data_IF_069633293951
#
_entry.id   IF_069633293951
#
_cell.length_a   1.000
_cell.length_b   1.000
_cell.length_c   1.000
_cell.angle_alpha   90.00
_cell.angle_beta   90.00
_cell.angle_gamma   90.00
#
_symmetry.space_group_name_H-M   'P 1'
#
loop_
_entity.id
_entity.type
_entity.pdbx_description
1 polymer ?
#
# COMPACT_ATOMS: atom_id res chain seq x y z
N UNK A 1 -43.15 -21.79 -51.71
CA UNK A 1 -42.19 -21.19 -50.99
C UNK A 1 -41.55 -20.89 -49.60
N UNK A 2 -42.94 -21.71 -49.06
CA UNK A 2 -43.00 -20.87 -47.56
C UNK A 2 -41.99 -21.93 -46.50
N UNK A 3 -41.96 -23.29 -47.23
CA UNK A 3 -41.69 -24.07 -46.12
C UNK A 3 -39.87 -24.32 -46.10
N UNK A 4 -39.16 -23.40 -47.22
CA UNK A 4 -38.22 -23.27 -47.36
C UNK A 4 -37.49 -22.29 -46.70
N UNK A 5 -37.97 -21.16 -46.34
CA UNK A 5 -37.66 -19.70 -45.88
C UNK A 5 -38.37 -20.24 -44.16
N UNK A 6 -38.98 -20.91 -43.40
CA UNK A 6 -39.00 -21.42 -42.50
C UNK A 6 -38.08 -22.06 -42.02
N UNK A 7 -37.35 -22.80 -42.78
CA UNK A 7 -36.17 -23.74 -42.30
C UNK A 7 -34.92 -23.21 -42.46
N UNK A 8 -34.27 -22.01 -43.27
CA UNK A 8 -33.47 -21.26 -43.23
C UNK A 8 -33.47 -20.46 -41.95
N UNK A 9 -34.73 -19.83 -41.89
CA UNK A 9 -34.68 -18.99 -40.41
C UNK A 9 -34.80 -19.42 -39.18
N UNK A 10 -34.93 -20.99 -38.81
CA UNK A 10 -34.59 -21.54 -38.04
C UNK A 10 -33.44 -22.24 -37.65
N UNK A 11 -32.83 -22.28 -38.84
CA UNK A 11 -30.84 -22.73 -38.75
C UNK A 11 -30.73 -21.25 -38.97
N UNK A 12 -30.43 -20.12 -38.93
CA UNK A 12 -30.18 -18.81 -38.86
C UNK A 12 -30.35 -18.51 -37.29
N UNK A 13 -31.31 -19.09 -36.53
CA UNK A 13 -31.60 -18.36 -35.45
C UNK A 13 -30.98 -19.42 -34.19
N UNK A 14 -30.81 -20.92 -34.94
CA UNK A 14 -30.17 -21.59 -33.85
C UNK A 14 -28.47 -21.51 -33.93
N UNK A 15 -28.06 -21.24 -35.31
CA UNK A 15 -26.30 -20.56 -35.23
C UNK A 15 -26.21 -19.00 -34.22
N UNK A 16 -27.52 -18.58 -34.16
CA UNK A 16 -27.21 -17.30 -33.55
C UNK A 16 -27.18 -17.81 -32.07
N UNK A 17 -28.28 -18.83 -31.43
CA UNK A 17 -28.33 -18.99 -30.49
C UNK A 17 -27.09 -19.84 -29.80
N UNK A 18 -25.95 -20.45 -30.63
CA UNK A 18 -24.77 -21.19 -30.71
C UNK A 18 -23.98 -20.37 -30.39
N UNK A 19 -23.88 -19.57 -31.05
CA UNK A 19 -22.55 -18.15 -31.03
C UNK A 19 -22.74 -17.17 -29.38
N UNK A 20 -24.13 -16.85 -29.13
CA UNK A 20 -24.45 -16.72 -27.91
C UNK A 20 -24.34 -17.54 -26.43
N UNK A 21 -24.49 -18.41 -26.52
CA UNK A 21 -23.97 -19.51 -26.34
C UNK A 21 -22.40 -19.32 -25.71
N UNK A 22 -21.62 -19.55 -26.80
CA UNK A 22 -20.18 -19.72 -26.81
C UNK A 22 -19.70 -18.73 -26.32
N UNK A 23 -19.98 -17.52 -26.83
CA UNK A 23 -19.90 -16.24 -26.13
C UNK A 23 -20.22 -16.47 -24.76
N UNK A 24 -21.27 -16.15 -24.20
CA UNK A 24 -21.53 -16.57 -22.68
C UNK A 24 -20.91 -17.30 -21.79
N UNK A 25 -20.12 -18.53 -22.59
CA UNK A 25 -19.25 -19.64 -21.66
C UNK A 25 -17.92 -18.64 -21.78
N UNK A 26 -17.73 -18.43 -22.93
CA UNK A 26 -15.88 -17.81 -22.73
C UNK A 26 -15.98 -16.49 -22.51
N UNK A 27 -16.89 -15.77 -21.91
CA UNK A 27 -17.50 -14.55 -20.83
C UNK A 27 -17.26 -15.04 -19.22
N UNK A 28 -17.69 -16.59 -19.30
CA UNK A 28 -18.09 -16.89 -18.00
C UNK A 28 -16.50 -17.83 -17.35
N UNK A 29 -15.75 -18.13 -18.65
CA UNK A 29 -14.44 -19.05 -18.17
C UNK A 29 -13.30 -17.37 -17.85
N UNK A 30 -13.55 -16.88 -18.60
CA UNK A 30 -12.58 -15.37 -18.38
C UNK A 30 -13.13 -14.65 -16.69
N UNK A 31 -14.37 -14.84 -16.88
CA UNK A 31 -14.46 -14.28 -15.02
C UNK A 31 -13.97 -15.41 -14.06
N UNK A 32 -14.01 -16.47 -14.51
CA UNK A 32 -13.72 -17.38 -13.50
C UNK A 32 -12.07 -17.71 -13.01
N UNK A 33 -10.82 -16.77 -14.73
CA UNK A 33 -9.77 -17.05 -14.61
C UNK A 33 -9.60 -15.82 -13.50
N UNK A 34 -9.88 -14.61 -13.72
CA UNK A 34 -9.69 -13.19 -13.28
C UNK A 34 -10.14 -13.27 -12.03
N UNK A 35 -11.22 -14.14 -11.31
CA UNK A 35 -11.70 -14.47 -10.06
C UNK A 35 -10.16 -15.15 -9.07
N UNK A 36 -9.73 -16.22 -10.23
CA UNK A 36 -8.63 -16.96 -9.81
C UNK A 36 -7.58 -16.25 -9.57
N UNK A 37 -7.01 -15.96 -10.54
CA UNK A 37 -5.90 -14.48 -10.21
C UNK A 37 -6.28 -13.61 -9.28
N UNK A 38 -7.14 -13.17 -9.13
CA UNK A 38 -7.17 -11.92 -7.87
C UNK A 38 -7.09 -12.87 -6.46
N UNK A 39 -8.09 -14.33 -6.57
CA UNK A 39 -7.47 -15.09 -5.04
C UNK A 39 -5.86 -15.18 -5.02
N UNK A 40 -5.23 -15.72 -6.48
CA UNK A 40 -3.71 -15.57 -5.96
C UNK A 40 -2.73 -14.53 -5.62
N UNK A 41 -3.35 -13.20 -5.28
CA UNK A 41 -2.74 -11.79 -5.08
C UNK A 41 -3.73 -11.98 -3.46
N UNK A 42 -4.47 -12.73 -3.08
CA UNK A 42 -4.91 -13.00 -1.66
C UNK A 42 -4.00 -13.83 -0.64
N UNK A 43 -3.59 -12.74 0.45
CA UNK A 43 -2.41 -13.87 1.11
C UNK A 43 -3.26 -13.66 2.70
N UNK A 44 -3.14 -14.42 3.47
CA UNK A 44 -3.84 -14.53 4.65
C UNK A 44 -2.26 -14.03 5.82
N UNK A 45 -2.34 -12.85 6.08
CA UNK A 45 -1.44 -12.29 7.33
C UNK A 45 -1.71 -13.53 8.77
N UNK A 46 -0.64 -13.82 8.60
CA UNK A 46 -0.35 -14.84 10.30
C UNK A 46 -0.53 -13.94 11.03
N UNK A 47 -1.49 -14.49 12.12
CA UNK A 47 -1.81 -13.37 13.05
C UNK A 47 -0.64 -13.45 14.50
N UNK A 48 -0.02 -12.56 14.61
CA UNK A 48 0.48 -12.36 16.03
C UNK A 48 0.03 -12.02 17.16
N UNK A 49 0.51 -12.59 18.46
CA UNK A 49 -0.15 -11.69 19.57
C UNK A 49 0.93 -10.69 19.73
N UNK A 50 0.43 -9.61 19.46
CA UNK A 50 1.45 -7.90 19.53
C UNK A 50 1.61 -7.88 20.97
N UNK A 51 2.38 -7.65 21.85
CA UNK A 51 2.24 -7.17 23.02
C UNK A 51 1.39 -5.62 23.07
N UNK A 52 0.11 -6.16 24.07
CA UNK A 52 -0.74 -5.37 24.18
C UNK A 52 -0.28 -3.80 24.59
N UNK A 53 1.30 -3.64 25.41
CA UNK A 53 1.56 -2.61 26.03
C UNK A 53 2.76 -2.09 25.88
N UNK A 54 3.34 -2.03 24.86
CA UNK A 54 4.06 -1.37 24.02
C UNK A 54 3.78 0.38 24.05
N UNK A 55 4.20 0.73 24.57
CA UNK A 55 3.88 2.55 24.68
C UNK A 55 4.26 3.02 23.62
N UNK A 56 3.18 4.06 23.28
CA UNK A 56 3.46 4.69 21.74
C UNK A 56 4.67 5.19 21.93
N UNK A 57 5.43 5.43 20.37
CA UNK A 57 6.35 5.83 20.38
C UNK A 57 7.15 7.23 20.65
N UNK A 58 7.54 7.07 22.18
CA UNK A 58 7.86 8.23 22.95
C UNK A 58 9.49 7.98 22.37
N UNK A 59 9.83 9.46 21.57
CA UNK A 59 11.35 9.39 21.85
C UNK A 59 12.08 9.28 23.16
N UNK A 60 12.30 8.21 23.22
CA UNK A 60 14.24 7.96 23.84
C UNK A 60 15.07 9.33 24.21
N UNK A 61 14.96 10.53 25.11
CA UNK A 61 16.33 11.41 24.99
C UNK A 61 17.29 10.42 25.49
N UNK A 62 18.34 10.81 23.71
CA UNK A 62 19.54 10.15 23.97
C UNK A 62 20.38 10.18 25.16
N UNK A 63 20.32 10.63 26.07
CA UNK A 63 21.08 11.43 27.49
C UNK A 63 21.03 10.18 28.56
N UNK A 64 19.77 9.22 28.24
CA UNK A 64 19.42 8.00 30.00
C UNK A 64 20.20 6.97 29.53
N UNK A 65 21.72 6.81 28.63
CA UNK A 65 21.80 6.02 28.28
C UNK A 65 23.70 5.47 28.85
N UNK A 66 23.72 5.79 30.12
CA UNK A 66 24.87 6.30 31.33
C UNK A 66 24.69 5.51 32.54
N UNK A 67 24.19 4.25 33.12
CA UNK A 67 24.26 3.74 33.75
C UNK A 67 24.27 1.58 33.88
N UNK A 68 25.05 1.62 33.92
CA UNK A 68 25.29 0.07 34.21
C UNK A 68 24.98 -0.88 35.90
N UNK A 69 24.93 -1.99 35.48
CA UNK A 69 24.24 -3.10 36.15
C UNK A 69 23.92 -3.63 37.63
N UNK A 70 23.28 -3.74 38.45
CA UNK A 70 23.17 -4.00 39.84
C UNK A 70 22.33 -5.11 39.85
N UNK A 71 22.79 -6.38 39.90
CA UNK A 71 22.76 -7.63 41.02
C UNK A 71 21.61 -8.15 41.17
N UNK A 72 21.23 -9.53 40.83
CA UNK A 72 20.09 -10.14 40.74
C UNK A 72 19.73 -10.26 42.05
N UNK A 73 18.72 -10.82 42.80
CA UNK A 73 17.87 -11.02 43.72
C UNK A 73 16.63 -11.94 43.33
N UNK A 74 15.82 -13.29 43.85
CA UNK A 74 15.27 -13.81 43.48
C UNK A 74 13.95 -13.15 44.17
N UNK A 75 12.50 -13.53 44.07
CA UNK A 75 11.31 -12.98 44.77
C UNK A 75 10.33 -14.10 43.97
N UNK A 76 10.43 -14.79 44.96
CA UNK A 76 8.86 -15.86 45.38
C UNK A 76 7.63 -15.52 43.74
N UNK A 77 7.17 -16.68 43.36
CA UNK A 77 6.34 -17.37 42.85
C UNK A 77 4.74 -16.91 43.73
N UNK A 78 4.05 -16.27 43.26
CA UNK A 78 2.46 -16.31 43.75
C UNK A 78 1.50 -16.42 42.81
N UNK A 79 0.64 -17.66 42.55
CA UNK A 79 -0.35 -18.29 42.08
C UNK A 79 -1.30 -17.45 42.24
N UNK A 80 -2.01 -16.72 41.56
CA UNK A 80 -3.50 -16.47 41.14
C UNK A 80 -4.05 -16.79 40.47
N UNK A 81 -5.02 -17.47 40.36
CA UNK A 81 -6.05 -18.03 39.39
C UNK A 81 -7.33 -17.21 39.35
N UNK A 82 -7.67 -16.31 38.35
CA UNK A 82 -8.32 -15.78 38.17
C UNK A 82 -9.01 -16.32 36.46
N UNK A 83 -10.33 -16.62 36.51
CA UNK A 83 -11.25 -17.35 35.53
C UNK A 83 -11.55 -16.16 34.67
N UNK A 84 -10.70 -15.97 33.74
CA UNK A 84 -11.61 -14.90 32.73
C UNK A 84 -12.08 -15.65 31.72
N UNK A 85 -13.66 -15.79 31.48
CA UNK A 85 -14.47 -16.49 30.03
C UNK A 85 -13.58 -15.94 28.95
N UNK A 86 -12.76 -16.70 28.34
CA UNK A 86 -12.70 -16.25 26.81
C UNK A 86 -14.28 -16.47 26.32
N UNK A 87 -14.51 -15.08 25.84
CA UNK A 87 -15.41 -14.84 25.02
C UNK A 87 -15.18 -15.07 23.86
N UNK A 88 -15.95 -16.22 22.92
CA UNK A 88 -15.43 -16.48 21.95
C UNK A 88 -15.58 -15.44 20.52
N UNK A 89 -14.38 -14.83 19.49
CA UNK A 89 -14.60 -13.51 19.56
C UNK A 89 -15.47 -14.27 18.06
N UNK A 90 -16.59 -13.87 17.76
CA UNK A 90 -17.22 -14.22 16.86
C UNK A 90 -16.41 -13.45 15.57
N UNK A 91 -16.42 -14.03 14.33
CA UNK A 91 -16.11 -13.88 13.54
C UNK A 91 -17.50 -13.09 12.78
N UNK A 92 -17.76 -12.08 12.87
CA UNK A 92 -18.23 -11.24 12.02
C UNK A 92 -17.53 -10.85 10.84
N UNK A 93 -18.31 -11.85 9.76
CA UNK A 93 -18.37 -10.93 8.53
C UNK A 93 -18.32 -9.24 8.69
N UNK A 94 -17.40 -8.97 8.15
CA UNK A 94 -17.42 -7.32 8.27
C UNK A 94 -18.13 -6.27 7.58
N UNK A 95 -19.02 -6.30 8.58
CA UNK A 95 -20.54 -5.51 8.02
C UNK A 95 -20.20 -4.18 7.58
N UNK A 96 -20.41 -3.66 6.60
CA UNK A 96 -20.15 -2.31 5.25
C UNK A 96 -20.36 -1.02 6.41
N UNK A 97 -19.91 -1.20 7.58
CA UNK A 97 -19.88 -0.29 9.10
C UNK A 97 -18.86 0.80 9.13
N UNK A 98 -17.60 0.35 8.64
CA UNK A 98 -16.73 1.14 8.93
C UNK A 98 -16.13 2.59 7.80
N UNK A 99 -16.44 3.90 8.56
CA UNK A 99 -17.26 5.04 8.05
C UNK A 99 -15.55 5.49 7.13
N UNK A 100 -14.24 4.85 7.66
CA UNK A 100 -13.00 5.00 7.29
C UNK A 100 -12.05 3.62 6.99
N UNK A 101 -11.27 3.52 5.90
CA UNK A 101 -10.34 2.61 5.42
C UNK A 101 -9.32 2.99 5.64
N UNK A 102 -8.11 2.32 6.37
CA UNK A 102 -6.67 2.77 6.39
C UNK A 102 -5.89 1.48 5.27
N UNK A 103 -5.56 2.16 4.58
CA UNK A 103 -4.68 1.08 3.50
C UNK A 103 -3.11 1.26 3.29
N UNK A 104 -2.04 0.57 3.81
CA UNK A 104 -0.52 0.43 3.38
C UNK A 104 0.11 0.00 2.24
N UNK A 105 -0.06 1.04 1.97
CA UNK A 105 0.74 0.42 0.17
C UNK A 105 2.46 0.35 0.44
N UNK A 106 2.76 -0.89 -0.05
CA UNK A 106 4.37 -0.98 0.26
C UNK A 106 4.50 -1.30 -1.29
N UNK A 107 5.66 -0.23 -1.33
CA UNK A 107 7.03 -1.10 -3.02
C UNK A 107 8.22 -1.68 -2.35
N UNK A 108 8.43 -2.98 -3.04
CA UNK A 108 9.84 -3.56 -2.77
C UNK A 108 10.37 -3.69 -4.11
N UNK A 109 11.69 -3.85 -3.86
CA UNK A 109 12.79 -4.20 -5.29
C UNK A 109 12.53 -5.58 -5.57
N UNK A 110 12.16 -6.45 -4.49
CA UNK A 110 11.75 -8.19 -4.76
C UNK A 110 12.16 -8.31 -6.03
N UNK A 111 13.28 -9.13 -6.29
CA UNK A 111 12.92 -10.22 -7.72
C UNK A 111 12.55 -11.27 -7.90
N UNK A 112 12.02 -11.83 -9.08
CA UNK A 112 11.40 -13.13 -9.20
C UNK A 112 12.69 -13.96 -8.43
N UNK A 113 12.46 -15.12 -7.82
CA UNK A 113 13.68 -15.93 -7.19
C UNK A 113 14.68 -15.36 -6.02
N UNK A 114 14.53 -13.93 -5.98
CA UNK A 114 15.19 -13.71 -4.76
C UNK A 114 14.81 -14.06 -3.47
N UNK A 115 15.59 -15.19 -2.49
CA UNK A 115 15.62 -15.98 -1.26
C UNK A 115 15.58 -14.91 -0.31
N UNK A 116 14.69 -14.58 0.53
CA UNK A 116 15.04 -13.49 1.73
C UNK A 116 13.76 -13.18 1.57
N UNK A 117 13.93 -11.78 2.82
CA UNK A 117 12.70 -11.41 3.23
C UNK A 117 13.22 -9.56 2.73
N UNK A 118 12.54 -9.55 1.67
CA UNK A 118 13.01 -7.92 1.48
C UNK A 118 12.45 -6.44 2.27
N UNK A 119 13.17 -5.61 2.10
CA UNK A 119 13.15 -4.08 2.71
C UNK A 119 11.37 -3.33 1.68
N UNK A 120 11.04 -2.71 2.18
CA UNK A 120 9.72 -1.91 1.53
C UNK A 120 10.39 -0.33 1.65
N UNK A 121 10.78 0.04 0.40
CA UNK A 121 11.55 1.33 -0.45
C UNK A 121 10.79 2.40 -0.14
N UNK A 122 8.95 1.52 -0.71
CA UNK A 122 7.94 2.99 -0.83
C UNK A 122 7.04 2.38 0.00
N UNK A 123 6.27 3.58 1.07
CA UNK A 123 5.65 3.12 2.33
C UNK A 123 4.69 4.22 2.15
N UNK A 124 3.14 4.39 1.61
CA UNK A 124 2.03 5.06 1.51
C UNK A 124 1.22 4.56 2.27
N UNK A 125 0.33 5.34 3.06
CA UNK A 125 -1.06 5.07 4.22
C UNK A 125 -1.79 5.79 3.45
N UNK A 126 -2.70 4.89 3.11
CA UNK A 126 -3.81 5.62 2.09
C UNK A 126 -5.01 5.46 3.18
N UNK A 127 -5.84 6.64 3.56
CA UNK A 127 -6.91 6.68 4.31
C UNK A 127 -7.97 6.94 3.35
N UNK A 128 -9.26 6.22 3.16
CA UNK A 128 -10.62 7.00 2.86
C UNK A 128 -11.29 7.11 4.09
N UNK A 129 -11.95 8.13 3.99
CA UNK A 129 -13.33 8.73 4.55
C UNK A 129 -14.54 8.26 3.19
N UNK A 130 -15.54 7.49 3.89
CA UNK A 130 -16.47 7.09 2.88
C UNK A 130 -17.73 8.23 3.05
N UNK A 131 -17.94 8.85 4.27
CA UNK A 131 -18.79 9.61 5.00
C UNK A 131 -18.20 11.40 4.15
N UNK A 132 -17.06 11.45 3.86
CA UNK A 132 -16.87 12.58 3.47
C UNK A 132 -16.66 12.59 2.08
N UNK A 133 -16.87 11.20 1.26
CA UNK A 133 -15.72 11.15 0.32
C UNK A 133 -14.12 11.24 -0.14
N UNK A 134 -14.13 11.64 0.93
CA UNK A 134 -11.78 11.98 0.88
C UNK A 134 -11.08 11.11 1.48
N UNK A 135 -10.08 11.38 0.22
CA UNK A 135 -9.19 10.67 0.35
C UNK A 135 -7.79 10.85 0.45
N UNK A 136 -6.94 10.30 1.54
CA UNK A 136 -6.00 10.94 2.43
C UNK A 136 -4.31 10.26 2.08
N UNK A 137 -3.55 10.63 1.51
CA UNK A 137 -2.41 10.00 1.27
C UNK A 137 -1.57 10.41 2.48
N UNK A 138 -0.67 9.67 3.03
CA UNK A 138 0.57 9.95 3.96
C UNK A 138 2.04 9.26 3.41
N UNK A 139 2.70 10.11 3.50
CA UNK A 139 4.43 9.27 2.82
C UNK A 139 4.91 9.02 4.08
N UNK A 140 5.33 7.96 4.08
CA UNK A 140 6.26 7.44 5.36
C UNK A 140 7.86 7.46 4.97
N UNK A 141 8.50 8.17 5.10
CA UNK A 141 10.34 7.88 5.01
C UNK A 141 10.66 7.24 5.63
N UNK A 142 11.26 5.76 4.43
CA UNK A 142 11.77 4.39 4.56
C UNK A 142 13.03 4.06 5.62
N UNK A 143 13.59 5.63 6.12
CA UNK A 143 14.51 5.09 6.76
C UNK A 143 14.60 6.19 8.56
N UNK A 144 12.97 6.22 8.63
CA UNK A 144 12.60 6.89 10.03
C UNK A 144 13.10 5.36 11.11
N UNK A 145 13.57 5.58 11.96
CA UNK A 145 13.94 5.02 13.41
C UNK A 145 12.81 4.13 14.07
N UNK A 146 12.68 3.21 14.38
CA UNK A 146 11.26 2.57 14.69
C UNK A 146 11.75 1.91 15.97
N UNK A 147 10.51 1.25 16.65
CA UNK A 147 10.51 -0.17 17.93
C UNK A 147 9.88 -0.42 16.40
N UNK A 148 9.87 -1.88 15.96
CA UNK A 148 8.70 -2.52 15.48
C UNK A 148 8.00 -3.34 16.16
N UNK A 149 6.82 -3.21 15.98
CA UNK A 149 5.70 -4.24 16.60
C UNK A 149 5.87 -5.55 17.13
N UNK A 150 6.37 -6.36 16.17
CA UNK A 150 6.38 -7.37 17.09
C UNK A 150 8.08 -7.88 17.69
N UNK A 151 8.62 -6.74 18.49
CA UNK A 151 10.06 -6.15 19.34
C UNK A 151 11.44 -6.63 17.88
N UNK A 152 12.37 -5.45 18.98
CA UNK A 152 13.28 -4.94 18.15
C UNK A 152 13.04 -3.73 17.09
N UNK A 153 14.29 -2.87 17.02
CA UNK A 153 13.70 -1.72 16.18
C UNK A 153 14.96 -1.79 14.96
N UNK A 154 14.80 -0.99 14.33
CA UNK A 154 15.67 -0.49 13.11
C UNK A 154 14.79 0.49 12.49
N UNK A 155 15.41 0.69 10.97
CA UNK A 155 14.71 1.43 9.53
C UNK A 155 13.28 1.14 9.57
N UNK A 156 12.29 2.11 9.94
CA UNK A 156 10.83 1.42 9.38
C UNK A 156 10.50 0.60 8.07
N UNK A 157 11.55 0.61 7.39
CA UNK A 157 11.36 0.18 5.83
C UNK A 157 12.02 -1.49 6.02
N UNK A 158 12.37 -1.52 7.43
CA UNK A 158 12.98 -3.04 7.35
C UNK A 158 11.67 -3.38 8.39
N UNK A 159 10.49 -3.09 9.23
CA UNK A 159 9.51 -4.17 9.48
C UNK A 159 8.94 -5.47 9.00
N UNK A 160 8.22 -5.12 7.75
CA UNK A 160 8.13 -6.40 6.73
C UNK A 160 9.23 -7.81 7.15
N UNK A 161 10.56 -6.92 6.67
CA UNK A 161 11.26 -8.10 6.46
C UNK A 161 11.69 -8.52 8.05
N UNK A 162 11.47 -7.75 9.58
CA UNK A 162 11.73 -8.43 10.19
C UNK A 162 10.62 -9.34 10.56
N UNK A 163 9.21 -9.10 10.64
CA UNK A 163 8.15 -9.78 10.63
C UNK A 163 8.72 -11.22 9.77
N UNK A 164 8.83 -11.67 8.84
CA UNK A 164 9.18 -12.63 7.27
C UNK A 164 10.51 -13.24 8.17
N UNK A 165 11.47 -12.48 9.04
CA UNK A 165 12.57 -13.45 9.42
C UNK A 165 11.91 -14.06 10.57
N UNK A 166 11.11 -13.70 11.68
CA UNK A 166 10.55 -14.03 12.09
C UNK A 166 9.71 -15.28 11.86
N UNK A 167 8.74 -15.50 11.14
CA UNK A 167 7.65 -16.74 10.49
C UNK A 167 7.30 -15.56 9.14
N UNK A 168 6.93 -17.07 8.52
CA UNK A 168 7.07 -16.57 6.90
C UNK A 168 5.42 -16.45 7.22
N UNK A 169 5.15 -15.03 6.37
CA UNK A 169 4.07 -14.68 6.39
C UNK A 169 3.50 -13.22 7.33
N UNK A 170 4.48 -13.28 8.20
CA UNK A 170 4.27 -11.97 9.35
C UNK A 170 4.94 -10.99 9.55
N UNK A 171 5.29 -10.56 7.73
CA UNK A 171 6.02 -9.16 7.56
C UNK A 171 4.67 -7.88 7.15
N UNK A 172 3.32 -8.47 6.69
CA UNK A 172 2.44 -7.45 6.34
C UNK A 172 1.98 -7.30 7.86
N UNK A 173 1.91 -8.34 8.62
CA UNK A 173 1.10 -7.82 10.32
C UNK A 173 2.18 -7.10 10.94
N UNK A 174 3.37 -7.36 10.93
CA UNK A 174 4.40 -6.49 11.70
C UNK A 174 4.41 -4.82 10.85
N UNK A 175 4.59 -5.14 9.73
CA UNK A 175 4.47 -3.29 8.98
C UNK A 175 2.87 -2.82 9.28
N UNK A 176 1.52 -3.36 9.51
CA UNK A 176 0.63 -2.81 9.34
C UNK A 176 0.76 -2.15 11.04
N UNK A 177 1.11 -3.11 11.74
CA UNK A 177 0.95 -2.63 13.40
C UNK A 177 2.15 -1.46 14.24
N UNK A 178 3.45 -1.56 13.09
CA UNK A 178 4.41 -0.69 13.15
C UNK A 178 3.81 0.57 12.64
N UNK A 179 3.34 1.15 11.97
CA UNK A 179 2.98 1.97 11.03
C UNK A 179 1.60 2.26 11.78
N UNK A 180 0.88 1.79 12.10
CA UNK A 180 -0.31 1.76 12.69
C UNK A 180 -0.01 2.64 14.18
N UNK A 181 0.83 1.83 14.64
CA UNK A 181 1.08 2.97 16.21
C UNK A 181 2.06 4.16 15.95
N UNK A 182 3.07 4.43 14.44
CA UNK A 182 3.32 5.41 14.54
C UNK A 182 2.59 6.59 14.33
N UNK A 183 1.95 6.26 13.59
CA UNK A 183 0.73 7.04 12.88
C UNK A 183 -1.13 7.27 13.88
N UNK A 184 -1.28 6.35 15.19
CA UNK A 184 -2.21 6.41 15.73
C UNK A 184 -3.53 6.14 15.18
N UNK A 185 -3.68 4.72 14.26
CA UNK A 185 -4.44 4.32 13.30
C UNK A 185 -4.73 2.91 13.49
N UNK A 186 -5.62 2.16 13.01
CA UNK A 186 -5.58 0.93 12.74
C UNK A 186 -5.24 1.11 11.35
N UNK A 187 -4.47 -0.09 10.93
CA UNK A 187 -4.33 -0.23 9.10
C UNK A 187 -4.84 -1.58 9.17
N UNK A 188 -6.41 -1.55 8.18
CA UNK A 188 -7.19 -2.60 8.21
C UNK A 188 -6.58 -3.21 6.81
N UNK A 189 -5.85 -2.85 5.64
CA UNK A 189 -5.22 -3.69 4.79
C UNK A 189 -4.09 -3.39 4.45
N UNK A 190 -3.15 -4.27 3.36
CA UNK A 190 -2.14 -3.64 2.71
C UNK A 190 -1.78 -4.10 1.30
N UNK A 191 -1.21 -3.47 0.55
CA UNK A 191 -1.12 -4.16 -1.07
C UNK A 191 0.57 -4.00 -0.96
N UNK A 192 0.90 -4.93 -1.16
CA UNK A 192 2.45 -4.99 -1.79
C UNK A 192 2.83 -5.39 -3.16
N UNK A 193 3.74 -4.79 -4.09
CA UNK A 193 4.00 -4.40 -5.32
C UNK A 193 5.52 -4.25 -5.13
N UNK A 194 5.88 -5.45 -6.35
CA UNK A 194 7.10 -5.15 -6.40
C UNK A 194 7.01 -4.12 -7.92
N UNK A 195 8.83 -3.66 -8.47
CA UNK A 195 9.03 -2.99 -9.43
C UNK A 195 8.42 -3.82 -10.53
N UNK A 196 8.82 -4.83 -10.85
CA UNK A 196 7.82 -5.50 -11.99
C UNK A 196 6.42 -5.21 -12.27
N UNK A 197 5.97 -5.81 -11.28
CA UNK A 197 4.26 -5.53 -10.92
C UNK A 197 4.08 -3.46 -11.09
N UNK A 198 4.59 -3.08 -10.65
CA UNK A 198 4.55 -1.50 -10.82
C UNK A 198 4.78 -0.99 -12.55
N UNK A 199 5.96 -1.64 -12.94
CA UNK A 199 5.73 -1.47 -14.88
C UNK A 199 5.14 -2.16 -15.35
N UNK A 200 4.34 -2.70 -14.72
CA UNK A 200 3.70 -4.00 -15.85
C UNK A 200 1.74 -3.36 -15.78
N UNK A 201 1.86 -2.77 -14.38
CA UNK A 201 0.63 -2.19 -14.28
C UNK A 201 0.38 -0.69 -14.62
N UNK A 202 1.69 -0.09 -15.14
CA UNK A 202 1.13 1.09 -15.54
C UNK A 202 1.36 0.89 -17.19
N UNK A 203 2.10 0.05 -17.55
CA UNK A 203 2.47 -0.07 -19.04
C UNK A 203 1.07 -0.88 -19.60
N UNK A 204 -0.04 -1.63 -18.67
CA UNK A 204 -1.22 -2.20 -19.08
C UNK A 204 -2.27 -1.09 -19.13
N UNK A 205 -2.43 -0.28 -18.20
CA UNK A 205 -2.61 1.10 -18.39
C UNK A 205 -2.31 2.24 -19.42
N UNK A 206 -2.05 1.57 -20.32
CA UNK A 206 -0.90 2.54 -21.58
C UNK A 206 -0.06 3.87 -20.92
N UNK A 207 0.10 3.32 -20.28
CA UNK A 207 0.92 4.98 -19.41
C UNK A 207 0.12 5.96 -18.47
N UNK A 208 0.85 6.34 -17.41
CA UNK A 208 0.40 7.23 -16.64
C UNK A 208 0.72 8.75 -16.97
N UNK A 209 -0.19 9.69 -16.82
CA UNK A 209 0.20 11.58 -17.04
C UNK A 209 0.54 12.16 -16.12
N UNK A 210 1.88 12.49 -15.77
CA UNK A 210 2.69 12.89 -14.62
C UNK A 210 2.63 14.40 -14.60
N UNK A 211 1.99 15.53 -14.17
CA UNK A 211 2.74 16.72 -13.92
C UNK A 211 3.96 16.98 -12.99
N UNK A 212 4.97 17.03 -13.83
CA UNK A 212 6.20 17.00 -13.54
C UNK A 212 6.47 18.70 -12.93
N UNK A 213 6.65 18.57 -11.64
CA UNK A 213 6.71 20.07 -11.27
C UNK A 213 7.70 21.07 -11.64
N UNK A 214 9.18 20.25 -11.09
CA UNK A 214 10.29 21.06 -11.76
C UNK A 214 11.47 19.87 -12.49
N UNK A 215 11.97 20.55 -13.36
CA UNK A 215 12.82 19.44 -14.07
C UNK A 215 13.95 18.90 -13.26
N UNK A 216 13.91 17.49 -14.19
CA UNK A 216 15.15 16.36 -12.91
C UNK A 216 16.39 16.38 -13.85
N UNK A 217 17.62 15.95 -13.28
CA UNK A 217 18.35 15.54 -13.50
C UNK A 217 19.59 14.82 -12.85
N UNK A 218 19.35 13.18 -13.19
CA UNK A 218 20.27 12.59 -12.33
C UNK A 218 20.71 11.94 -13.28
N UNK A 219 22.38 12.15 -13.37
CA UNK A 219 23.39 11.79 -13.88
C UNK A 219 24.45 10.54 -13.93
N UNK A 220 23.59 9.95 -12.20
CA UNK A 220 24.54 8.15 -11.81
C UNK A 220 22.88 7.37 -11.20
N UNK A 221 21.69 7.75 -12.00
CA UNK A 221 20.44 6.74 -11.79
C UNK A 221 21.12 5.03 -12.04
N UNK A 222 20.99 4.35 -10.83
CA UNK A 222 21.45 3.29 -10.98
C UNK A 222 20.81 2.09 -11.53
N UNK A 223 21.15 1.09 -12.59
CA UNK A 223 19.89 0.18 -13.31
C UNK A 223 20.43 -1.13 -12.53
N UNK A 224 19.67 -2.24 -13.18
CA UNK A 224 19.84 -3.20 -12.31
C UNK A 224 20.99 -4.28 -12.84
N UNK A 225 21.58 -4.14 -13.60
CA UNK A 225 22.89 -4.53 -13.97
C UNK A 225 24.13 -4.20 -12.89
N UNK A 226 24.15 -3.18 -12.27
CA UNK A 226 24.84 -2.37 -11.19
C UNK A 226 25.77 -1.38 -11.99
N UNK A 227 25.13 -1.16 -12.90
CA UNK A 227 26.04 0.36 -13.97
C UNK A 227 24.55 1.50 -13.63
N UNK A 228 25.30 2.79 -14.44
CA UNK A 228 24.62 3.90 -13.90
C UNK A 228 24.08 4.47 -15.26
N UNK A 229 22.69 5.23 -15.24
CA UNK A 229 22.52 5.93 -16.80
C UNK A 229 22.26 7.15 -16.44
N UNK A 230 22.48 8.01 -17.39
CA UNK A 230 21.94 9.58 -17.27
C UNK A 230 20.40 9.64 -17.31
N UNK A 231 19.51 10.27 -16.57
CA UNK A 231 17.76 10.20 -16.56
C UNK A 231 17.32 11.64 -16.37
N UNK A 232 16.54 12.31 -17.52
CA UNK A 232 16.06 13.99 -17.63
C UNK A 232 14.58 13.49 -17.26
N UNK A 233 14.26 14.55 -16.61
CA UNK A 233 13.04 14.13 -16.61
C UNK A 233 12.91 16.29 -16.95
N UNK A 234 11.66 16.39 -17.86
CA UNK A 234 11.25 17.86 -18.31
C UNK A 234 10.27 18.23 -17.38
N UNK A 235 10.07 20.23 -16.83
CA UNK A 235 8.70 20.60 -16.21
C UNK A 235 7.55 19.87 -16.69
N UNK A 236 6.73 20.12 -16.38
CA UNK A 236 4.79 20.12 -16.87
C UNK A 236 4.65 18.44 -17.31
N UNK A 237 3.32 18.29 -18.09
CA UNK A 237 2.26 17.26 -18.24
C UNK A 237 3.78 16.20 -19.27
N UNK A 238 3.88 14.92 -18.81
CA UNK A 238 4.88 13.60 -19.41
C UNK A 238 3.62 12.86 -19.04
N UNK A 239 3.11 11.92 -20.22
CA UNK A 239 2.92 10.37 -19.92
C UNK A 239 4.37 9.65 -20.01
N UNK A 240 4.25 8.86 -19.03
CA UNK A 240 5.15 7.89 -18.47
C UNK A 240 4.69 6.51 -18.92
N UNK A 241 5.58 5.68 -19.40
CA UNK A 241 5.63 4.42 -19.34
C UNK A 241 5.84 3.72 -17.98
N UNK A 242 5.79 2.63 -18.14
CA UNK A 242 6.51 1.87 -16.33
C UNK A 242 7.82 2.17 -16.28
N UNK A 243 8.64 1.63 -17.44
CA UNK A 243 9.60 1.91 -17.23
C UNK A 243 10.02 3.25 -16.27
N UNK A 244 9.10 4.49 -17.43
CA UNK A 244 9.71 5.64 -17.14
C UNK A 244 9.06 6.46 -15.46
N UNK A 245 8.13 5.78 -15.40
CA UNK A 245 7.21 6.25 -13.64
C UNK A 245 8.16 5.16 -12.35
N UNK A 246 8.56 4.29 -13.34
CA UNK A 246 9.49 3.73 -11.88
C UNK A 246 10.93 4.40 -11.87
N UNK A 247 11.28 5.05 -13.08
CA UNK A 247 13.03 5.39 -13.03
C UNK A 247 12.33 6.83 -12.06
N UNK A 248 11.26 7.70 -12.24
CA UNK A 248 10.78 8.86 -11.72
C UNK A 248 10.53 9.07 -10.53
N UNK A 249 9.50 7.88 -9.96
CA UNK A 249 9.69 7.12 -8.12
C UNK A 249 10.38 7.16 -8.07
N UNK A 250 12.08 6.70 -8.47
CA UNK A 250 12.94 6.23 -7.80
C UNK A 250 14.29 6.74 -7.67
N UNK A 251 14.33 8.08 -8.72
CA UNK A 251 15.47 8.60 -8.77
C UNK A 251 15.63 9.35 -7.25
N UNK A 252 16.80 9.88 -7.03
CA UNK A 252 17.28 10.80 -6.10
C UNK A 252 18.42 11.75 -5.81
N UNK A 253 18.95 11.27 -6.54
CA UNK A 253 20.67 12.29 -6.83
C UNK A 253 20.12 13.26 -7.20
N UNK A 254 19.06 13.83 -8.21
CA UNK A 254 18.73 15.56 -8.59
C UNK A 254 18.33 15.89 -6.90
N UNK A 255 18.00 15.27 -5.59
CA UNK A 255 17.12 15.94 -4.31
C UNK A 255 17.48 14.79 -3.22
N UNK A 256 16.56 15.47 -2.55
CA UNK A 256 16.09 14.29 -1.37
C UNK A 256 15.45 12.78 -1.26
N UNK A 257 15.63 12.02 -0.46
CA UNK A 257 14.39 11.01 -0.23
C UNK A 257 13.27 11.63 0.10
N UNK A 258 12.72 12.94 0.54
CA UNK A 258 11.63 13.29 0.58
C UNK A 258 11.29 14.07 -0.70
N UNK A 259 12.07 14.26 -1.51
CA UNK A 259 11.30 14.50 -3.39
C UNK A 259 10.76 13.82 -3.81
N UNK A 260 11.67 11.73 -3.53
CA UNK A 260 11.31 10.80 -4.07
C UNK A 260 9.98 10.61 -3.60
N UNK A 261 9.41 10.85 -2.02
CA UNK A 261 8.17 10.22 -1.61
C UNK A 261 7.03 11.59 -2.26
N UNK A 262 7.27 12.48 -2.43
CA UNK A 262 6.82 13.11 -3.21
C UNK A 262 6.72 12.98 -4.62
N UNK A 263 6.89 12.41 -5.42
CA UNK A 263 7.38 11.69 -7.04
C UNK A 263 6.27 10.75 -6.64
N UNK A 264 6.68 9.58 -5.88
CA UNK A 264 5.95 8.29 -5.57
C UNK A 264 4.17 9.07 -5.42
N UNK A 265 3.90 9.70 -4.30
CA UNK A 265 2.36 10.23 -4.81
C UNK A 265 2.35 10.88 -6.14
N UNK A 266 3.08 11.77 -6.59
CA UNK A 266 2.23 12.09 -7.79
C UNK A 266 2.27 10.68 -9.00
N UNK A 267 2.97 9.75 -8.68
CA UNK A 267 2.48 9.06 -9.91
C UNK A 267 1.48 8.03 -9.39
N UNK A 268 0.98 7.77 -7.93
CA UNK A 268 -0.22 7.52 -7.67
C UNK A 268 -1.38 7.77 -7.87
N UNK A 269 -1.45 9.09 -7.82
CA UNK A 269 -2.55 9.56 -8.45
C UNK A 269 -2.79 9.85 -9.35
N UNK A 270 -1.37 9.90 -10.52
CA UNK A 270 -1.74 9.70 -11.88
C UNK A 270 -2.30 8.52 -12.39
N UNK A 271 -2.20 7.11 -11.54
CA UNK A 271 -2.02 6.26 -11.95
C UNK A 271 -4.08 5.51 -11.22
N UNK A 272 -4.41 6.60 -10.00
CA UNK A 272 -6.06 6.75 -9.93
C UNK A 272 -6.18 7.30 -11.10
N UNK A 273 -6.53 8.55 -11.97
CA UNK A 273 -6.54 9.33 -12.73
C UNK A 273 -6.84 8.41 -14.04
N UNK A 274 -5.88 7.62 -14.06
CA UNK A 274 -5.83 6.61 -15.70
C UNK A 274 -6.95 5.35 -15.47
N UNK A 275 -6.58 4.88 -14.34
CA UNK A 275 -7.89 4.40 -14.16
C UNK A 275 -9.05 4.60 -14.06
N UNK A 276 -9.60 5.57 -13.68
CA UNK A 276 -11.11 6.23 -13.57
C UNK A 276 -10.86 7.08 -14.93
N UNK A 277 -9.71 7.46 -16.17
CA UNK A 277 -10.21 7.79 -17.54
C UNK A 277 -10.79 6.71 -18.03
N UNK A 278 -10.05 5.42 -18.21
CA UNK A 278 -9.71 3.85 -18.49
C UNK A 278 -11.12 3.68 -18.45
N UNK A 279 -12.41 4.33 -17.38
CA UNK A 279 -13.55 3.37 -17.19
C UNK A 279 -13.73 1.99 -16.68
N UNK A 280 -12.13 1.72 -16.16
CA UNK A 280 -11.57 0.29 -16.09
C UNK A 280 -12.68 0.00 -14.65
N UNK A 281 -13.50 0.90 -13.78
CA UNK A 281 -14.45 0.17 -12.97
C UNK A 281 -15.53 -0.28 -13.72
N UNK A 282 -15.66 0.14 -14.70
CA UNK A 282 -17.32 0.30 -15.33
C UNK A 282 -16.80 -1.30 -16.61
N UNK A 283 -15.38 -1.43 -16.80
CA UNK A 283 -15.19 -2.72 -18.04
C UNK A 283 -14.47 -3.80 -17.00
N UNK A 284 -15.81 -4.84 -16.32
CA UNK A 284 -15.35 -5.90 -16.00
C UNK A 284 -14.76 -6.88 -17.16
N UNK A 285 -14.37 -6.30 -18.26
CA UNK A 285 -14.20 -7.42 -19.44
C UNK A 285 -12.62 -7.61 -19.59
N UNK A 286 -11.62 -6.46 -18.85
CA UNK A 286 -10.64 -6.13 -18.96
C UNK A 286 -10.13 -6.46 -17.53
N UNK A 287 -10.65 -7.02 -16.62
CA UNK A 287 -10.55 -7.44 -15.26
C UNK A 287 -9.07 -8.30 -15.83
N UNK A 288 -9.71 -9.38 -16.23
CA UNK A 288 -9.06 -10.62 -16.66
C UNK A 288 -7.15 -10.40 -17.16
N UNK A 289 -7.13 -9.32 -18.07
CA UNK A 289 -6.10 -8.99 -18.38
C UNK A 289 -5.20 -8.64 -17.50
N UNK A 290 -5.59 -7.70 -16.64
CA UNK A 290 -5.08 -7.09 -15.47
C UNK A 290 -4.63 -7.97 -14.63
N UNK A 291 -5.53 -8.45 -13.66
CA UNK A 291 -5.09 -10.09 -12.97
C UNK A 291 -3.92 -10.61 -13.19
N UNK A 292 -4.19 -11.16 -14.05
CA UNK A 292 -3.53 -12.10 -14.78
C UNK A 292 -1.70 -11.73 -14.74
N UNK A 293 -1.94 -10.61 -15.19
CA UNK A 293 -0.47 -10.05 -15.42
C UNK A 293 0.25 -9.38 -13.99
N UNK A 294 -1.02 -8.97 -12.96
CA UNK A 294 -0.15 -8.70 -11.74
C UNK A 294 -0.23 -9.83 -10.82
N UNK A 295 -1.24 -11.18 -10.95
CA UNK A 295 -0.94 -12.20 -9.85
C UNK A 295 0.44 -12.18 -8.85
N UNK A 296 1.69 -12.68 -9.97
CA UNK A 296 2.52 -12.34 -9.22
C UNK A 296 3.48 -11.20 -8.74
N UNK A 297 2.96 -10.43 -9.08
CA UNK A 297 4.01 -9.23 -8.38
C UNK A 297 2.95 -8.21 -7.37
N UNK A 298 2.37 -8.65 -7.18
CA UNK A 298 0.80 -8.05 -6.03
C UNK A 298 0.82 -9.12 -5.07
N UNK A 299 0.57 -8.94 -3.71
CA UNK A 299 0.00 -9.32 -2.58
C UNK A 299 -0.94 -8.39 -2.37
N UNK A 300 -2.05 -8.69 -1.00
CA UNK A 300 -2.82 -7.66 -0.29
C UNK A 300 -3.70 -9.01 0.27
N UNK A 301 -4.00 -8.61 1.50
CA UNK A 301 -4.78 -9.04 2.52
C UNK A 301 -6.79 -8.65 2.62
N UNK A 302 -6.49 -8.03 1.67
CA UNK A 302 -8.36 -7.79 1.18
C UNK A 302 -9.06 -8.58 0.12
N UNK A 303 -10.08 -9.17 0.44
CA UNK A 303 -11.23 -10.38 0.20
C UNK A 303 -11.06 -9.67 -1.26
N UNK A 304 -11.91 -10.07 -2.14
CA UNK A 304 -12.60 -9.66 -3.36
C UNK A 304 -14.08 -8.89 -3.38
N UNK A 305 -14.34 -8.59 -2.38
CA UNK A 305 -16.11 -8.37 -1.73
C UNK A 305 -15.50 -6.78 -1.51
N UNK A 306 -13.93 -7.20 -0.48
CA UNK A 306 -13.46 -5.29 -0.59
C UNK A 306 -12.54 -4.71 -1.41
N UNK A 307 -12.06 -5.40 -2.01
CA UNK A 307 -11.75 -5.07 -3.31
C UNK A 307 -13.13 -4.19 -4.55
N UNK A 308 -13.54 -5.34 -4.56
CA UNK A 308 -15.19 -4.63 -5.66
C UNK A 308 -15.52 -3.10 -4.97
N UNK A 309 -15.77 -3.53 -3.55
CA UNK A 309 -16.61 -2.01 -2.57
C UNK A 309 -15.56 -0.90 -3.14
N UNK A 310 -14.20 -0.86 -2.79
CA UNK A 310 -13.05 -0.30 -2.94
C UNK A 310 -13.51 0.79 -4.85
N UNK A 311 -13.41 -0.71 -5.48
CA UNK A 311 -13.67 0.11 -7.07
C UNK A 311 -15.07 1.02 -7.46
N UNK A 312 -16.39 0.45 -6.35
CA UNK A 312 -17.08 1.65 -6.53
C UNK A 312 -17.20 2.52 -5.48
N UNK A 313 -16.11 2.75 -4.81
CA UNK A 313 -16.27 4.02 -4.03
C UNK A 313 -15.56 4.60 -4.92
N UNK A 314 -14.39 4.44 -5.58
CA UNK A 314 -12.89 5.15 -6.13
C UNK A 314 -13.93 5.58 -7.69
N UNK A 315 -14.61 5.20 -8.00
CA UNK A 315 -15.75 5.49 -9.50
C UNK A 315 -16.36 6.26 -9.18
N UNK A 316 -16.65 7.21 -7.74
CA UNK A 316 -17.10 8.43 -7.70
C UNK A 316 -16.23 9.46 -7.16
N UNK A 317 -15.33 9.11 -6.75
CA UNK A 317 -14.29 10.04 -6.09
C UNK A 317 -13.97 10.91 -7.38
N UNK A 318 -13.86 12.24 -7.13
CA UNK A 318 -13.04 13.17 -8.13
C UNK A 318 -11.78 13.30 -7.92
N UNK A 319 -10.71 13.63 -8.91
CA UNK A 319 -9.71 13.66 -8.69
C UNK A 319 -8.78 14.55 -7.93
N UNK A 320 -9.80 15.66 -7.55
CA UNK A 320 -9.30 16.59 -6.47
C UNK A 320 -9.86 16.20 -5.10
N UNK A 321 -10.22 15.41 -4.72
CA UNK A 321 -10.64 14.37 -3.58
C UNK A 321 -9.71 13.53 -2.76
N UNK A 322 -8.19 13.81 -3.57
CA UNK A 322 -7.13 13.37 -2.98
C UNK A 322 -6.29 14.04 -2.29
N UNK A 323 -5.72 14.13 -1.22
CA UNK A 323 -5.22 15.02 -0.48
C UNK A 323 -3.64 13.88 -0.28
N UNK A 324 -2.80 15.09 0.07
CA UNK A 324 -1.69 14.50 0.28
C UNK A 324 -0.23 15.02 1.13
N UNK A 325 -0.14 14.39 2.22
CA UNK A 325 0.44 14.24 3.01
C UNK A 325 1.99 13.82 3.24
N UNK A 326 3.09 14.36 4.05
CA UNK A 326 4.17 13.83 4.38
C UNK A 326 4.89 13.55 5.32
N UNK A 327 5.33 12.82 6.14
CA UNK A 327 6.20 13.06 6.83
C UNK A 327 7.67 13.62 6.40
N UNK A 328 8.23 14.72 6.11
CA UNK A 328 9.18 15.14 5.86
C UNK A 328 10.17 15.90 6.88
N UNK A 329 11.13 16.37 6.03
CA UNK A 329 12.23 17.27 7.17
C UNK A 329 11.48 17.88 8.00
N UNK A 330 10.31 18.98 7.80
CA UNK A 330 9.82 19.44 9.08
C UNK A 330 9.17 18.64 10.15
N UNK A 331 9.11 17.53 10.00
CA UNK A 331 8.25 16.75 11.22
C UNK A 331 9.58 15.59 11.65
N UNK A 332 10.27 15.68 10.80
CA UNK A 332 11.85 14.52 11.58
C UNK A 332 13.06 15.17 12.02
N UNK A 333 13.83 14.92 12.87
CA UNK A 333 15.22 15.37 13.50
C UNK A 333 15.91 14.13 12.66
N UNK A 334 17.17 14.78 12.77
CA UNK A 334 18.27 13.50 12.06
C UNK A 334 18.96 13.36 13.44
N UNK A 335 18.97 11.64 12.95
CA UNK A 335 19.72 11.43 14.30
C UNK A 335 21.34 11.09 14.05
N UNK A 336 22.12 10.97 15.23
CA UNK A 336 23.92 10.40 15.01
C UNK A 336 24.46 9.93 13.52
N UNK A 337 23.09 9.00 13.45
CA UNK A 337 23.87 8.23 12.37
C UNK A 337 23.06 9.29 10.85
N UNK A 338 23.67 9.87 10.09
CA UNK A 338 22.96 10.84 9.03
C UNK A 338 22.33 9.98 7.94
N UNK A 339 21.92 8.84 8.31
CA UNK A 339 20.59 8.22 7.46
C UNK A 339 19.52 7.44 7.66
N UNK A 340 19.38 7.79 9.42
CA UNK A 340 18.48 7.74 9.94
C UNK A 340 17.68 8.68 10.54
N UNK A 341 16.46 8.96 10.94
CA UNK A 341 15.62 10.14 11.47
C UNK A 341 15.02 9.40 12.50
N UNK A 342 14.79 10.35 13.58
CA UNK A 342 13.14 10.63 14.39
C UNK A 342 12.51 11.40 14.00
N UNK A 343 10.77 11.08 14.44
CA UNK A 343 9.57 11.91 14.42
C UNK A 343 10.23 12.76 15.35
N UNK A 344 9.39 14.42 15.37
CA UNK A 344 9.13 15.07 16.16
C UNK A 344 7.90 15.12 16.93
N UNK A 345 7.55 15.00 17.66
CA UNK A 345 6.05 14.71 18.72
C UNK A 345 5.11 15.47 17.92
N UNK A 346 5.42 16.51 18.12
CA UNK A 346 4.58 18.02 17.87
C UNK A 346 3.96 18.33 16.51
N UNK A 347 5.35 18.15 15.49
CA UNK A 347 5.02 17.84 14.20
C UNK A 347 4.33 16.75 13.43
N UNK A 348 4.71 15.53 13.81
CA UNK A 348 3.98 14.30 13.75
C UNK A 348 2.50 14.22 14.08
N UNK A 349 2.67 14.87 15.07
CA UNK A 349 0.59 14.76 15.48
C UNK A 349 0.34 15.89 14.58
N UNK A 350 0.21 17.15 14.31
CA UNK A 350 -0.13 17.94 13.41
C UNK A 350 -0.54 17.29 12.16
N UNK A 351 0.73 16.72 11.27
CA UNK A 351 0.53 16.11 9.89
C UNK A 351 -0.59 15.02 10.03
N UNK A 352 -0.48 14.33 11.43
CA UNK A 352 -1.56 13.07 11.52
C UNK A 352 -2.68 13.28 11.49
N UNK A 353 -3.02 14.49 12.29
CA UNK A 353 -4.62 15.17 12.99
C UNK A 353 -4.99 15.78 11.24
N UNK A 354 -4.14 16.07 10.35
CA UNK A 354 -4.46 16.87 9.16
C UNK A 354 -4.62 15.43 8.22
N UNK A 355 -4.01 14.45 8.35
CA UNK A 355 -4.43 13.28 7.06
C UNK A 355 -5.48 12.62 7.59
N UNK A 356 -5.83 12.45 9.06
CA UNK A 356 -7.00 11.83 9.83
C UNK A 356 -8.10 12.94 9.18
N UNK A 357 -8.11 14.26 8.58
CA UNK A 357 -9.15 15.01 8.77
C UNK A 357 -9.85 15.87 10.06
N UNK A 358 -9.31 15.41 10.99
CA UNK A 358 -9.26 16.42 12.78
C UNK A 358 -9.19 17.37 12.60
N UNK A 359 -10.12 18.47 13.22
CA UNK A 359 -10.13 19.84 13.31
C UNK A 359 -8.76 19.97 14.31
N UNK A 360 -7.56 20.85 13.93
CA UNK A 360 -6.43 20.88 14.74
C UNK A 360 -7.01 21.87 16.46
N UNK A 361 -7.55 21.12 17.20
CA UNK A 361 -7.83 21.73 18.51
C UNK A 361 -6.67 22.75 18.86
N UNK A 362 -6.64 23.92 18.71
CA UNK A 362 -5.73 25.19 19.23
C UNK A 362 -5.40 24.70 20.80
N UNK A 363 -4.57 24.34 20.76
CA UNK A 363 -3.92 23.87 21.97
C UNK A 363 -3.77 25.18 22.45
N UNK A 364 -4.54 25.01 23.98
CA UNK A 364 -4.49 26.70 24.60
C UNK A 364 -3.57 27.55 24.89
N UNK A 365 -3.18 28.61 24.47
CA UNK A 365 -2.52 29.51 25.43
C UNK A 365 -2.97 29.22 26.66
N UNK A 366 -1.80 28.96 27.09
CA UNK A 366 -1.47 29.88 28.90
C UNK A 366 -0.40 29.50 29.10
#
# INVERSE_FOLDING_TARGET
MSFFRRRLVLGAAFAISLIVAATMLRLALEWRQALADIDAMIVTPAAIALPADAPPLTTQDPSSAAQSPGAIGPAAASSQSAGGRISAVSADTPTLSQATLNILLLGTDARPGDKGPTRTDAMVLVRLDRATGRVSMLSIPRDLWVSYAGGGEGRINGAYAAGEKRHSGYGPTVAKATVGRLVGVDVDHFVLINFQGFETLIDQLGGVSVNVPEAIYDPVYPTQDYNTIEVRFRSGPQLLSGERALIYARTRHADSDFGRNQRQQLVLVAIFNRVRERGLFEQLTSLDDYTRALRDYVRTDMDRSRMLELAGFAKDLSADAVLRYAIDSTVVVDLRDPATFAVEPKALHKIVSQFKGEALSSAGGE
#
